data_IF_387715108249
#
_entry.id   IF_387715108249
#
_cell.length_a   1.000
_cell.length_b   1.000
_cell.length_c   1.000
_cell.angle_alpha   90.00
_cell.angle_beta   90.00
_cell.angle_gamma   90.00
#
_symmetry.space_group_name_H-M   'P 1'
#
loop_
_entity.id
_entity.type
_entity.pdbx_description
1 polymer ?
#
# COMPACT_ATOMS: atom_id res chain seq x y z
N UNK A 1 20.60 24.08 9.59
CA UNK A 1 19.37 23.04 9.11
C UNK A 1 18.41 22.92 9.73
N UNK A 2 17.39 22.93 9.26
CA UNK A 2 16.23 22.23 10.57
C UNK A 2 16.19 20.96 10.97
N UNK A 3 16.25 20.89 12.69
CA UNK A 3 16.05 20.30 12.94
C UNK A 3 14.74 19.41 12.73
N UNK A 4 14.79 18.11 12.36
CA UNK A 4 13.33 17.35 12.50
C UNK A 4 12.41 17.30 13.22
N UNK A 5 11.62 17.77 13.18
CA UNK A 5 10.52 17.66 13.89
C UNK A 5 10.34 16.26 14.81
N UNK A 6 10.11 16.34 15.93
CA UNK A 6 10.51 14.85 17.57
C UNK A 6 9.57 13.82 16.55
N UNK A 7 8.53 13.92 16.04
CA UNK A 7 8.02 12.82 15.39
C UNK A 7 8.38 12.31 14.53
N UNK A 8 9.22 12.34 13.22
CA UNK A 8 9.69 12.01 12.13
C UNK A 8 11.64 12.15 12.32
N UNK A 9 12.19 12.73 13.69
CA UNK A 9 13.03 12.28 13.82
C UNK A 9 13.71 10.91 13.96
N UNK A 10 13.08 10.24 14.40
CA UNK A 10 13.17 8.34 15.05
C UNK A 10 13.08 7.58 13.26
N UNK A 11 11.98 8.43 12.51
CA UNK A 11 11.85 7.47 11.27
C UNK A 11 12.86 6.92 10.61
N UNK A 12 13.81 8.09 10.07
CA UNK A 12 14.91 7.49 9.20
C UNK A 12 15.60 6.21 10.47
N UNK A 13 15.98 6.06 11.27
CA UNK A 13 16.92 5.20 12.48
C UNK A 13 15.62 3.99 12.13
N UNK A 14 14.23 4.00 12.04
CA UNK A 14 13.29 2.81 11.97
C UNK A 14 13.27 2.08 10.59
N UNK A 15 13.57 3.08 9.56
CA UNK A 15 13.44 2.74 8.48
C UNK A 15 14.63 1.62 7.98
N UNK A 16 16.05 2.54 8.49
CA UNK A 16 16.89 1.53 8.32
C UNK A 16 17.07 0.50 9.21
N UNK A 17 16.34 0.07 10.21
CA UNK A 17 16.00 -1.50 10.89
C UNK A 17 15.13 -2.20 9.07
N UNK A 18 14.58 -1.69 8.97
CA UNK A 18 13.53 -2.07 7.70
C UNK A 18 14.66 -2.01 6.21
N UNK A 19 15.98 -2.30 5.68
CA UNK A 19 16.93 -2.17 5.01
C UNK A 19 16.41 -1.05 3.99
N UNK A 20 16.09 0.07 4.40
CA UNK A 20 16.06 1.46 3.75
C UNK A 20 16.22 2.46 4.45
N UNK A 21 17.57 2.91 3.68
CA UNK A 21 18.08 4.48 3.91
C UNK A 21 17.26 5.54 3.62
N UNK A 22 17.39 6.57 4.06
CA UNK A 22 15.99 7.61 4.15
C UNK A 22 16.83 8.75 4.12
N UNK A 23 17.07 9.76 3.10
CA UNK A 23 17.60 11.33 3.00
C UNK A 23 16.69 12.15 3.88
N UNK A 24 17.68 13.45 4.59
CA UNK A 24 16.84 14.22 5.13
C UNK A 24 16.03 15.12 4.24
N UNK A 25 15.85 14.92 2.64
CA UNK A 25 15.24 15.52 1.98
C UNK A 25 13.03 14.77 1.82
N UNK A 26 13.69 13.28 2.04
CA UNK A 26 12.69 12.25 2.07
C UNK A 26 12.01 11.96 3.03
N UNK A 27 12.71 12.39 4.48
CA UNK A 27 12.18 12.65 5.60
C UNK A 27 11.23 13.94 5.92
N UNK A 28 11.51 15.16 5.17
CA UNK A 28 11.23 16.57 4.61
C UNK A 28 9.62 16.60 3.89
N UNK A 29 9.98 15.60 3.56
CA UNK A 29 8.72 15.30 2.62
C UNK A 29 7.19 14.94 3.44
N UNK A 30 7.99 13.34 3.66
CA UNK A 30 7.11 12.52 4.91
C UNK A 30 6.64 13.74 5.83
N UNK A 31 7.44 15.37 6.02
CA UNK A 31 6.55 15.96 7.64
C UNK A 31 5.68 16.73 6.65
N UNK A 32 6.22 17.07 5.33
CA UNK A 32 4.82 17.83 4.87
C UNK A 32 3.72 17.28 4.41
N UNK A 33 3.75 15.57 3.91
CA UNK A 33 2.99 15.09 3.68
C UNK A 33 1.67 14.67 5.06
N UNK A 34 2.38 14.62 6.37
CA UNK A 34 1.62 14.63 7.92
C UNK A 34 0.54 16.04 7.67
N UNK A 35 1.66 16.94 7.35
CA UNK A 35 1.31 18.19 8.10
C UNK A 35 -0.47 18.63 7.03
N UNK A 36 -0.08 18.19 5.73
CA UNK A 36 -1.12 18.42 4.70
C UNK A 36 -2.54 17.60 4.99
N UNK A 37 -1.76 16.15 5.18
CA UNK A 37 -2.98 14.97 5.68
C UNK A 37 -3.57 15.71 6.74
N UNK A 38 -3.32 16.34 7.96
CA UNK A 38 -3.39 17.04 9.10
C UNK A 38 -4.72 17.74 9.18
N UNK A 39 -4.36 18.79 8.29
CA UNK A 39 -5.14 19.82 7.99
C UNK A 39 -5.88 19.52 7.33
N UNK A 40 -6.21 18.58 6.01
CA UNK A 40 -6.95 18.70 5.40
C UNK A 40 -8.07 16.93 5.88
N UNK A 41 -7.48 16.55 6.74
CA UNK A 41 -8.37 15.19 7.70
C UNK A 41 -9.67 16.10 8.19
N UNK A 42 -9.55 17.56 8.69
CA UNK A 42 -10.74 17.89 9.10
C UNK A 42 -11.87 18.03 8.14
N UNK A 43 -11.91 18.35 6.77
CA UNK A 43 -12.95 18.26 5.90
C UNK A 43 -13.28 17.06 5.05
N UNK A 44 -12.12 16.24 5.05
CA UNK A 44 -12.31 15.28 4.48
C UNK A 44 -12.64 13.47 4.77
N UNK A 45 -12.19 13.52 5.63
CA UNK A 45 -12.18 12.28 6.68
C UNK A 45 -11.51 10.91 5.88
N UNK A 46 -9.76 11.68 5.82
CA UNK A 46 -8.93 10.30 5.37
C UNK A 46 -8.12 9.80 6.02
N UNK A 47 -8.10 9.67 7.39
CA UNK A 47 -7.91 8.94 8.22
C UNK A 47 -8.37 8.60 9.77
N UNK A 48 -8.51 8.11 10.66
CA UNK A 48 -8.62 7.87 12.11
C UNK A 48 -7.26 8.14 12.76
N UNK A 49 -6.42 8.36 12.22
CA UNK A 49 -4.80 8.87 12.78
C UNK A 49 -4.40 9.99 12.52
N UNK A 50 -4.59 11.16 13.80
CA UNK A 50 -4.45 12.54 13.40
C UNK A 50 -2.90 13.03 14.41
N UNK A 51 -2.32 12.14 14.98
CA UNK A 51 -1.02 12.63 15.90
C UNK A 51 0.32 12.63 15.32
N UNK A 52 0.70 12.95 15.17
CA UNK A 52 2.04 13.62 13.92
C UNK A 52 3.03 11.91 14.80
N UNK A 53 3.14 11.90 15.68
CA UNK A 53 3.60 10.59 15.78
C UNK A 53 3.18 9.20 15.55
N UNK A 54 2.12 9.13 15.56
CA UNK A 54 1.16 7.87 15.19
C UNK A 54 1.52 8.10 13.49
N UNK A 55 1.10 8.87 12.86
CA UNK A 55 1.79 9.16 11.36
C UNK A 55 2.38 8.68 11.54
N UNK A 56 3.40 9.33 11.39
CA UNK A 56 5.02 8.71 11.56
C UNK A 56 5.34 7.14 11.37
N UNK A 57 4.83 6.41 12.29
CA UNK A 57 4.48 5.21 12.99
C UNK A 57 3.68 4.43 12.24
N UNK A 58 1.80 4.79 12.50
CA UNK A 58 1.18 3.98 11.56
C UNK A 58 0.87 4.35 10.36
N UNK A 59 1.66 5.18 9.70
CA UNK A 59 1.43 5.53 8.15
C UNK A 59 2.62 5.32 7.35
N UNK A 60 3.34 6.08 7.79
CA UNK A 60 4.78 5.81 7.34
C UNK A 60 5.85 4.66 7.30
N UNK A 61 6.19 4.03 8.71
CA UNK A 61 6.97 3.39 9.42
C UNK A 61 5.89 1.82 8.87
N UNK A 62 4.67 1.71 8.89
CA UNK A 62 4.45 0.46 8.13
C UNK A 62 4.03 0.46 6.97
N UNK A 63 4.06 1.56 6.33
CA UNK A 63 4.19 1.48 4.52
C UNK A 63 5.93 0.87 4.37
N UNK A 64 6.57 1.22 5.00
CA UNK A 64 8.05 1.33 4.64
C UNK A 64 8.65 -0.47 5.37
N UNK A 65 7.51 -0.99 5.93
CA UNK A 65 7.92 -2.38 6.46
C UNK A 65 7.43 -3.37 4.70
N UNK A 66 7.28 -2.74 4.15
CA UNK A 66 7.03 -3.32 2.74
C UNK A 66 8.69 -3.92 1.82
N UNK A 67 9.73 -3.09 3.01
CA UNK A 67 11.16 -2.93 2.41
C UNK A 67 11.81 -4.49 2.72
N UNK A 68 11.42 -5.16 3.96
CA UNK A 68 11.44 -5.93 4.39
C UNK A 68 11.37 -7.43 3.73
N UNK A 69 10.35 -7.39 2.79
CA UNK A 69 9.35 -8.34 2.60
C UNK A 69 9.92 -8.85 0.93
N UNK A 70 10.28 -7.83 0.88
CA UNK A 70 11.12 -8.31 -0.96
C UNK A 70 12.29 -7.58 -1.20
N UNK A 71 12.74 -7.71 -2.15
CA UNK A 71 13.86 -6.90 -2.67
C UNK A 71 13.61 -5.89 -3.82
N UNK A 72 13.46 -4.42 -3.82
CA UNK A 72 13.19 -3.53 -4.38
C UNK A 72 14.79 -3.24 -5.43
N UNK A 73 13.88 -2.91 -6.63
CA UNK A 73 15.25 -2.31 -7.59
C UNK A 73 14.87 -0.40 -7.55
N UNK A 74 14.12 -0.11 -6.85
CA UNK A 74 13.68 1.59 -7.09
C UNK A 74 13.05 1.83 -7.78
N UNK A 75 12.91 0.76 -8.99
CA UNK A 75 12.22 1.45 -10.59
C UNK A 75 10.87 0.67 -10.88
N UNK A 76 10.42 0.06 -9.81
CA UNK A 76 9.02 -0.83 -9.87
C UNK A 76 7.49 -0.21 -10.49
N UNK A 77 6.67 -0.85 -10.89
CA UNK A 77 5.84 -0.02 -11.20
C UNK A 77 4.73 -0.47 -10.22
N UNK A 78 4.18 0.21 -9.65
CA UNK A 78 3.36 -0.36 -8.08
C UNK A 78 1.84 0.41 -8.64
N UNK A 79 1.37 -0.52 -8.46
CA UNK A 79 -0.02 -0.16 -8.38
C UNK A 79 -0.64 -0.38 -6.59
N UNK A 80 -1.51 1.00 -6.24
CA UNK A 80 -1.92 0.89 -4.50
C UNK A 80 -3.24 0.80 -5.13
N UNK A 81 -3.83 -0.37 -4.21
CA UNK A 81 -5.66 -0.36 -4.24
C UNK A 81 -6.17 0.03 -3.11
N UNK A 82 -7.14 1.08 -3.32
CA UNK A 82 -7.86 1.37 -2.21
C UNK A 82 -7.15 2.70 -0.98
N UNK A 83 -6.50 3.38 -2.31
CA UNK A 83 -5.22 4.34 -1.32
C UNK A 83 -5.63 5.24 -0.35
N UNK A 84 -6.85 5.70 -0.07
CA UNK A 84 -7.48 6.44 0.99
C UNK A 84 -6.75 7.53 0.95
N UNK A 85 -6.12 7.96 2.44
CA UNK A 85 -4.91 9.33 2.51
C UNK A 85 -3.36 9.25 2.28
N UNK A 86 -3.34 7.75 0.70
CA UNK A 86 -2.09 7.49 0.13
C UNK A 86 -0.98 6.49 0.55
N UNK A 87 -1.69 5.85 1.62
CA UNK A 87 -0.72 4.92 2.25
C UNK A 87 -1.18 3.36 1.79
N UNK A 88 -0.16 2.79 1.37
CA UNK A 88 1.49 3.21 1.05
C UNK A 88 1.67 3.80 0.03
N UNK A 89 0.64 3.58 -0.93
CA UNK A 89 1.20 4.05 -2.16
C UNK A 89 2.24 5.40 -2.39
N UNK A 90 1.81 6.59 -1.65
CA UNK A 90 2.58 7.37 -1.89
C UNK A 90 3.89 7.90 -0.94
N UNK A 91 3.83 6.93 0.41
CA UNK A 91 5.15 6.44 1.03
C UNK A 91 6.13 6.00 0.45
N UNK A 92 5.70 4.52 -0.11
CA UNK A 92 6.73 3.98 -1.17
C UNK A 92 7.44 4.70 -2.03
N UNK A 93 6.45 5.90 -2.73
CA UNK A 93 6.88 6.83 -3.85
C UNK A 93 7.79 7.97 -3.17
N UNK A 94 7.79 8.49 -2.30
CA UNK A 94 8.99 8.94 -1.72
C UNK A 94 10.31 8.36 -0.87
N UNK A 95 9.91 7.33 -0.44
CA UNK A 95 11.14 5.77 -0.45
C UNK A 95 11.99 5.78 -1.80
N UNK A 96 11.01 5.27 -2.79
CA UNK A 96 11.98 5.25 -3.81
C UNK A 96 11.73 6.00 -4.95
N UNK A 97 12.30 7.13 -5.37
CA UNK A 97 12.00 7.76 -6.25
C UNK A 97 11.88 8.12 -7.63
N UNK A 98 12.48 6.82 -8.01
CA UNK A 98 12.72 6.17 -9.43
C UNK A 98 11.10 4.81 -9.57
N UNK A 99 10.38 4.94 -8.78
CA UNK A 99 9.05 3.93 -8.85
C UNK A 99 8.03 4.94 -9.30
N UNK A 100 7.07 4.44 -10.52
CA UNK A 100 6.40 4.53 -11.21
C UNK A 100 4.81 3.79 -10.33
N UNK A 101 3.81 5.03 -9.97
CA UNK A 101 3.13 4.78 -8.80
C UNK A 101 1.75 4.85 -9.39
N UNK A 102 1.03 4.01 -9.26
CA UNK A 102 -0.71 4.17 -9.86
C UNK A 102 -1.73 4.44 -8.34
N UNK A 103 -2.30 5.17 -8.15
CA UNK A 103 -2.88 5.24 -6.80
C UNK A 103 -4.75 5.19 -7.92
N UNK A 104 -5.62 4.20 -7.03
CA UNK A 104 -6.70 3.41 -7.21
C UNK A 104 -7.20 3.93 -5.92
N UNK A 105 -8.46 5.07 -5.98
CA UNK A 105 -9.15 5.79 -4.97
C UNK A 105 -10.67 5.75 -5.71
N UNK A 106 -11.84 5.15 -4.69
CA UNK A 106 -12.97 5.23 -5.37
C UNK A 106 -14.15 6.41 -5.10
N UNK A 107 -13.47 7.01 -3.90
CA UNK A 107 -13.97 8.14 -3.19
C UNK A 107 -13.53 9.42 -3.91
N UNK A 108 -14.19 10.21 -4.77
CA UNK A 108 -13.34 11.04 -5.61
C UNK A 108 -13.17 12.80 -4.86
N UNK A 109 -13.49 12.62 -3.35
CA UNK A 109 -13.19 13.71 -2.48
C UNK A 109 -11.35 13.55 -1.88
N UNK A 110 -11.45 11.86 -1.47
CA UNK A 110 -9.68 11.34 -1.60
C UNK A 110 -9.02 11.43 -2.78
N UNK A 111 -9.45 10.87 -3.66
CA UNK A 111 -8.88 11.17 -4.65
C UNK A 111 -7.99 12.47 -5.52
N UNK A 112 -8.95 13.24 -5.29
CA UNK A 112 -8.81 14.71 -5.23
C UNK A 112 -7.30 15.22 -3.91
N UNK A 113 -7.72 14.77 -2.91
CA UNK A 113 -6.59 15.14 -1.95
C UNK A 113 -5.48 14.35 -2.62
N UNK A 114 -5.42 13.18 -2.98
CA UNK A 114 -3.81 12.90 -3.50
C UNK A 114 -3.58 13.19 -4.99
N UNK A 115 -4.04 14.04 -5.64
CA UNK A 115 -3.97 15.13 -6.77
C UNK A 115 -3.22 16.51 -5.93
N UNK A 116 -3.93 17.03 -5.24
CA UNK A 116 -3.18 17.98 -4.38
C UNK A 116 -2.16 17.66 -3.47
N UNK A 117 -2.06 16.63 -3.20
CA UNK A 117 -0.84 16.46 -2.14
C UNK A 117 0.51 15.77 -3.07
N UNK A 118 0.55 15.09 -4.18
CA UNK A 118 1.40 14.99 -5.08
C UNK A 118 2.14 16.36 -6.06
N UNK A 119 1.23 16.97 -5.95
CA UNK A 119 1.40 18.83 -6.26
C UNK A 119 2.05 18.89 -5.67
N UNK A 120 1.81 19.58 -4.46
CA UNK A 120 2.11 20.19 -2.92
C UNK A 120 3.69 19.48 -3.01
N UNK A 121 4.17 18.00 -3.01
CA UNK A 121 5.44 17.28 -3.00
C UNK A 121 6.06 16.90 -3.95
N UNK A 122 6.11 17.88 -5.22
CA UNK A 122 6.15 17.76 -6.56
C UNK A 122 6.53 16.34 -6.87
N UNK A 123 5.94 15.49 -6.41
CA UNK A 123 5.51 14.09 -6.82
C UNK A 123 5.31 14.17 -8.62
N UNK A 124 6.30 13.59 -9.24
CA UNK A 124 6.04 13.18 -10.37
C UNK A 124 5.52 11.71 -10.75
N UNK A 125 5.41 11.06 -12.28
CA UNK A 125 5.61 9.42 -12.06
C UNK A 125 4.24 8.97 -11.26
N UNK A 126 3.11 9.63 -10.42
CA UNK A 126 2.15 9.45 -10.04
C UNK A 126 0.53 9.72 -10.57
N UNK A 127 0.46 8.69 -10.48
CA UNK A 127 -0.99 8.49 -11.66
C UNK A 127 -2.12 8.31 -10.83
N UNK A 128 -3.39 9.23 -10.82
CA UNK A 128 -4.66 8.90 -9.74
C UNK A 128 -5.91 8.52 -10.27
N UNK A 129 -6.24 7.56 -9.77
CA UNK A 129 -7.65 7.00 -10.91
C UNK A 129 -8.45 6.80 -9.96
N UNK A 130 -9.46 8.15 -10.16
CA UNK A 130 -10.65 7.72 -9.36
C UNK A 130 -11.68 6.89 -9.64
N UNK A 131 -11.47 5.13 -9.81
CA UNK A 131 -12.59 4.70 -10.04
C UNK A 131 -11.98 3.20 -9.03
N UNK A 132 -13.34 2.22 -9.42
CA UNK A 132 -12.94 1.10 -8.65
C UNK A 132 -12.13 -0.11 -8.81
N UNK A 133 -11.55 -0.36 -8.11
CA UNK A 133 -10.11 -1.04 -8.88
C UNK A 133 -10.95 -2.81 -9.36
N UNK A 134 -12.23 -3.03 -9.69
CA UNK A 134 -12.58 -4.56 -10.66
C UNK A 134 -12.99 -3.51 -11.95
N UNK A 135 -12.64 -2.42 -12.01
CA UNK A 135 -13.01 -1.82 -12.97
C UNK A 135 -12.00 -1.60 -13.63
N UNK A 136 -10.93 -0.97 -13.56
CA UNK A 136 -9.78 -0.71 -13.66
C UNK A 136 -8.78 -2.04 -13.98
N UNK A 137 -8.84 -3.19 -13.50
CA UNK A 137 -8.31 -4.57 -13.37
C UNK A 137 -8.55 -5.35 -14.48
N UNK A 138 -9.53 -4.77 -15.27
CA UNK A 138 -10.09 -5.35 -16.87
C UNK A 138 -9.57 -4.48 -17.55
N UNK A 139 -8.83 -3.69 -17.95
CA UNK A 139 -7.99 -2.49 -18.81
C UNK A 139 -6.80 -2.51 -18.62
N UNK A 140 -5.97 -2.88 -17.37
CA UNK A 140 -4.86 -2.58 -16.93
C UNK A 140 -4.11 -3.69 -16.59
N UNK A 141 -4.46 -4.90 -16.74
CA UNK A 141 -3.84 -6.35 -16.51
C UNK A 141 -2.24 -6.81 -16.82
N UNK A 142 -2.11 -7.52 -16.21
CA UNK A 142 -0.32 -8.05 -16.45
C UNK A 142 0.88 -6.73 -16.61
N UNK A 143 0.54 -5.31 -15.57
CA UNK A 143 1.34 -4.31 -16.10
C UNK A 143 2.15 -3.88 -14.82
N UNK A 144 1.56 -4.62 -13.76
CA UNK A 144 2.62 -3.70 -12.48
C UNK A 144 3.78 -5.11 -11.92
N UNK A 145 4.42 -4.65 -11.26
CA UNK A 145 5.59 -5.42 -10.57
C UNK A 145 4.79 -5.90 -9.12
N UNK A 146 4.83 -4.61 -8.41
CA UNK A 146 3.93 -4.33 -7.17
C UNK A 146 2.94 -4.06 -7.11
N UNK A 147 1.99 -4.80 -6.60
CA UNK A 147 0.36 -4.65 -5.82
C UNK A 147 0.38 -3.81 -4.58
N UNK A 148 -0.51 -3.39 -3.75
CA UNK A 148 -0.40 -2.96 -2.93
C UNK A 148 -1.39 -2.59 -1.97
N UNK A 149 -1.86 -2.99 -0.98
CA UNK A 149 -3.27 -2.56 -0.51
C UNK A 149 -3.62 -2.88 1.04
N UNK A 150 -3.98 -1.78 1.96
CA UNK A 150 -3.90 -1.39 3.20
C UNK A 150 -5.63 -1.41 3.50
N UNK A 151 -6.15 -1.96 4.42
CA UNK A 151 -7.28 -1.83 5.07
C UNK A 151 -8.58 -1.99 4.10
N UNK A 152 -8.45 -2.56 3.01
CA UNK A 152 -9.38 -2.49 2.11
C UNK A 152 -10.41 -3.55 2.32
N UNK A 153 -10.35 -4.60 2.85
CA UNK A 153 -11.11 -5.88 2.89
C UNK A 153 -10.43 -7.14 3.17
N UNK A 154 -11.17 -8.64 3.29
CA UNK A 154 -10.42 -9.45 3.34
C UNK A 154 -9.29 -10.06 2.34
N UNK A 155 -8.45 -10.76 3.07
CA UNK A 155 -7.30 -11.09 1.77
C UNK A 155 -7.84 -11.70 0.74
N UNK A 156 -8.66 -12.57 0.49
CA UNK A 156 -8.80 -13.20 -1.09
C UNK A 156 -9.89 -12.34 -1.33
N UNK A 157 -10.57 -10.84 -1.29
CA UNK A 157 -10.89 -9.93 -1.49
C UNK A 157 -10.13 -9.44 -2.17
N UNK A 158 -8.95 -8.75 -1.70
CA UNK A 158 -7.61 -7.78 -1.80
C UNK A 158 -7.00 -8.54 -3.14
N UNK A 159 -7.07 -10.03 -2.91
CA UNK A 159 -6.36 -10.63 -3.70
C UNK A 159 -7.09 -10.83 -5.30
N UNK A 160 -7.87 -10.76 -5.55
CA UNK A 160 -8.66 -10.75 -6.60
C UNK A 160 -8.91 -9.13 -7.03
N UNK A 161 -8.64 -8.04 -6.62
CA UNK A 161 -7.92 -6.92 -6.88
C UNK A 161 -7.07 -6.59 -7.57
N UNK A 162 -5.83 -6.83 -6.75
CA UNK A 162 -4.89 -7.06 -7.29
C UNK A 162 -4.19 -7.95 -8.58
N UNK A 163 -4.09 -8.91 -8.27
CA UNK A 163 -3.86 -10.31 -8.69
C UNK A 163 -3.75 -9.80 -10.40
N UNK A 164 -5.03 -9.28 -10.73
CA UNK A 164 -5.28 -8.83 -12.08
C UNK A 164 -4.02 -7.79 -12.59
N UNK A 165 -3.77 -7.53 -12.25
CA UNK A 165 -3.05 -6.31 -12.59
C UNK A 165 -1.37 -6.33 -12.68
N UNK A 166 -1.40 -7.43 -11.52
CA UNK A 166 0.06 -7.74 -11.59
C UNK A 166 0.70 -8.37 -12.73
N UNK A 167 1.97 -8.27 -13.68
CA UNK A 167 2.64 -9.58 -14.26
C UNK A 167 3.15 -10.38 -13.87
N UNK A 168 3.36 -11.84 -14.21
CA UNK A 168 3.98 -13.07 -13.96
C UNK A 168 4.90 -13.05 -12.90
N UNK A 169 5.26 -13.40 -12.12
CA UNK A 169 6.34 -13.26 -10.79
C UNK A 169 6.02 -11.83 -9.96
N UNK A 170 5.10 -10.78 -10.65
CA UNK A 170 4.84 -9.47 -9.76
C UNK A 170 4.05 -10.34 -8.26
N UNK A 171 4.54 -9.08 -7.01
CA UNK A 171 4.16 -9.38 -5.58
C UNK A 171 2.80 -8.61 -5.01
N UNK A 172 1.91 -9.34 -4.62
CA UNK A 172 1.29 -8.61 -3.85
C UNK A 172 1.28 -8.19 -2.45
N UNK A 173 1.61 -6.83 -2.16
CA UNK A 173 1.63 -7.01 -0.77
C UNK A 173 0.21 -6.10 -0.06
N UNK A 174 -0.10 -7.18 1.40
CA UNK A 174 -1.28 -6.93 1.83
C UNK A 174 -0.92 -6.30 3.42
N UNK A 175 -1.45 -5.38 4.02
CA UNK A 175 -1.37 -5.01 5.23
C UNK A 175 -2.60 -5.45 5.59
N UNK A 176 -2.44 -6.49 6.96
CA UNK A 176 -3.14 -7.16 7.54
C UNK A 176 -2.99 -7.09 9.21
N UNK A 177 -3.92 -7.04 10.10
CA UNK A 177 -3.62 -7.33 11.13
C UNK A 177 -3.53 -9.02 11.03
N UNK A 178 -4.68 -9.50 12.31
CA UNK A 178 -4.76 -11.03 12.56
C UNK A 178 -5.17 -12.15 11.02
N UNK A 179 -4.77 -12.76 10.52
CA UNK A 179 -4.96 -13.28 9.02
C UNK A 179 -5.76 -14.80 9.48
N UNK A 180 -5.49 -15.19 10.73
CA UNK A 180 -5.65 -16.82 10.74
C UNK A 180 -7.38 -17.28 10.09
N UNK A 181 -8.07 -16.70 10.64
CA UNK A 181 -9.68 -16.86 10.33
C UNK A 181 -9.98 -17.02 8.55
N UNK A 182 -8.88 -16.02 8.18
CA UNK A 182 -9.70 -15.66 6.57
C UNK A 182 -8.63 -16.47 5.67
N UNK A 183 -7.29 -17.02 6.19
CA UNK A 183 -6.52 -18.21 5.40
C UNK A 183 -6.73 -18.47 4.27
N UNK A 184 -7.98 -19.29 4.87
CA UNK A 184 -8.24 -20.77 3.95
C UNK A 184 -9.05 -20.36 2.83
N UNK A 185 -10.06 -18.98 2.57
CA UNK A 185 -10.69 -18.37 2.04
C UNK A 185 -9.66 -17.74 0.52
N UNK A 186 -8.70 -17.17 1.38
CA UNK A 186 -7.44 -16.60 0.93
C UNK A 186 -6.95 -17.32 0.05
N UNK A 187 -6.41 -18.48 0.59
CA UNK A 187 -5.69 -19.32 -0.34
C UNK A 187 -6.58 -19.93 -1.48
N UNK A 188 -7.63 -20.47 -1.41
CA UNK A 188 -8.41 -20.29 -2.68
C UNK A 188 -8.72 -19.44 -3.59
N UNK A 189 -8.83 -18.39 -2.90
CA UNK A 189 -8.99 -17.07 -3.91
C UNK A 189 -7.54 -17.28 -4.76
N UNK A 190 -6.31 -17.00 -4.09
CA UNK A 190 -5.03 -17.00 -5.03
C UNK A 190 -5.17 -18.30 -6.02
N UNK A 191 -5.43 -19.23 -5.58
CA UNK A 191 -5.24 -20.37 -6.17
C UNK A 191 -6.28 -19.82 -7.44
N UNK A 192 -7.05 -19.58 -7.47
CA UNK A 192 -8.53 -19.54 -8.44
C UNK A 192 -7.80 -18.28 -9.31
N UNK A 193 -7.41 -17.28 -8.53
CA UNK A 193 -6.28 -16.02 -9.57
C UNK A 193 -5.40 -16.36 -9.99
N UNK A 194 -5.08 -17.17 -10.04
CA UNK A 194 -3.37 -17.40 -10.76
C UNK A 194 -2.36 -17.45 -9.41
N UNK A 195 -2.65 -16.73 -8.51
CA UNK A 195 -1.55 -16.57 -7.37
C UNK A 195 -1.64 -17.97 -6.01
N UNK A 196 -0.60 -17.63 -5.07
CA UNK A 196 -0.01 -18.06 -3.80
C UNK A 196 0.50 -17.01 -2.95
N UNK A 197 0.05 -17.58 -1.96
CA UNK A 197 0.57 -17.29 -0.58
C UNK A 197 2.31 -17.12 -0.07
N UNK A 198 2.91 -16.40 -0.85
CA UNK A 198 4.42 -16.71 -0.59
C UNK A 198 5.30 -16.85 1.03
N UNK A 199 4.69 -15.71 1.41
CA UNK A 199 4.90 -15.27 2.99
C UNK A 199 3.72 -14.32 3.34
N UNK A 200 3.55 -14.76 5.05
CA UNK A 200 2.94 -14.13 6.05
C UNK A 200 4.00 -13.53 7.22
N UNK A 201 4.64 -12.24 7.27
CA UNK A 201 5.84 -11.81 7.48
C UNK A 201 4.61 -11.28 9.16
N UNK A 202 5.14 -11.43 10.23
CA UNK A 202 4.62 -10.21 11.63
C UNK A 202 5.39 -9.21 11.64
N UNK A 203 5.62 -7.97 11.56
CA UNK A 203 5.70 -7.27 11.99
C UNK A 203 7.00 -7.27 13.39
N UNK A 204 6.37 -7.85 14.18
CA UNK A 204 6.76 -8.42 15.15
C UNK A 204 8.33 -8.87 14.83
N UNK A 205 8.37 -9.46 14.11
CA UNK A 205 9.98 -9.87 13.61
C UNK A 205 11.00 -9.29 12.29
N UNK A 206 10.08 -7.96 12.31
CA UNK A 206 10.90 -7.13 11.32
C UNK A 206 12.06 -5.96 12.28
N UNK A 207 12.04 -5.90 13.22
CA UNK A 207 12.45 -5.37 14.49
C UNK A 207 11.92 -3.73 14.39
N UNK A 208 10.71 -3.96 14.32
CA UNK A 208 9.89 -3.26 14.54
C UNK A 208 8.46 -3.11 15.32
N UNK A 209 8.60 -4.38 15.94
CA UNK A 209 7.62 -5.19 15.92
C UNK A 209 6.63 -3.86 17.70
N UNK A 210 7.27 -3.67 18.56
CA UNK A 210 7.11 -2.26 19.20
C UNK A 210 6.42 -1.40 19.00
N UNK A 211 6.77 -1.06 17.60
CA UNK A 211 5.90 0.12 17.10
C UNK A 211 4.86 0.26 16.08
N UNK A 212 4.69 -1.32 15.95
CA UNK A 212 3.73 -1.48 15.23
C UNK A 212 2.77 -3.21 15.99
N UNK A 213 2.36 -3.33 16.65
CA UNK A 213 1.90 -4.43 17.41
C UNK A 213 0.58 -4.89 16.31
N UNK A 214 0.65 -6.17 16.76
CA UNK A 214 0.18 -6.98 16.12
C UNK A 214 -0.57 -6.71 14.21
N UNK A 215 0.65 -6.62 13.44
CA UNK A 215 0.56 -6.10 12.24
C UNK A 215 1.18 -7.79 11.65
N UNK A 216 0.52 -8.58 10.33
CA UNK A 216 1.18 -9.05 9.33
C UNK A 216 1.40 -8.47 7.95
N UNK A 217 1.91 -8.70 7.26
CA UNK A 217 2.58 -8.65 5.68
C UNK A 217 1.98 -9.73 4.83
N UNK A 218 1.13 -9.59 4.58
CA UNK A 218 1.14 -10.73 3.47
C UNK A 218 1.65 -10.72 2.25
N UNK A 219 2.52 -11.67 1.26
CA UNK A 219 2.80 -11.26 -0.16
C UNK A 219 2.18 -12.41 -0.50
N UNK A 220 1.47 -11.96 -1.42
CA UNK A 220 0.74 -13.14 -2.41
C UNK A 220 1.48 -12.65 -3.89
N UNK A 221 2.41 -13.93 -4.16
CA UNK A 221 3.17 -14.26 -5.93
C UNK A 221 1.96 -14.66 -6.75
N UNK A 222 2.02 -13.95 -8.01
CA UNK A 222 1.50 -13.99 -9.45
C UNK A 222 2.51 -15.44 -10.15
N UNK A 223 1.87 -16.78 -10.04
CA UNK A 223 2.68 -17.99 -10.65
C UNK A 223 1.47 -18.16 -11.92
N UNK A 224 0.56 -17.71 -12.29
CA UNK A 224 -0.30 -17.88 -13.16
C UNK A 224 -1.26 -16.69 -13.65
N UNK A 225 -1.23 -16.65 -15.00
CA UNK A 225 -2.58 -15.46 -15.65
C UNK A 225 -3.65 -15.76 -14.52
N UNK A 226 -4.45 -14.20 -14.51
CA UNK A 226 -5.54 -14.51 -13.38
C UNK A 226 -6.22 -14.85 -14.59
N UNK A 227 -7.47 -15.59 -14.91
CA UNK A 227 -8.42 -15.50 -15.34
C UNK A 227 -9.54 -14.78 -15.91
N UNK A 228 -10.00 -14.11 -16.82
CA UNK A 228 -10.59 -12.99 -17.65
C UNK A 228 -12.10 -12.84 -16.98
N UNK A 229 -12.45 -13.59 -16.34
CA UNK A 229 -13.74 -13.78 -15.74
C UNK A 229 -13.28 -13.03 -13.86
N UNK A 230 -12.41 -12.96 -13.66
CA UNK A 230 -11.65 -11.97 -12.56
C UNK A 230 -11.00 -10.12 -13.17
N UNK A 231 -11.24 -9.27 -12.31
CA UNK A 231 -12.02 -9.75 -11.38
C UNK A 231 -13.54 -9.48 -11.53
N UNK A 232 -14.10 -10.48 -10.15
CA UNK A 232 -15.48 -10.31 -10.46
C UNK A 232 -16.08 -8.78 -10.20
N UNK A 233 -17.21 -8.16 -10.65
CA UNK A 233 -17.85 -6.76 -9.97
C UNK A 233 -18.42 -7.15 -8.72
N UNK A 234 -18.47 -5.84 -7.33
CA UNK A 234 -18.72 -5.50 -5.98
C UNK A 234 -19.69 -6.34 -5.93
N UNK A 235 -20.81 -7.00 -6.97
CA UNK A 235 -22.24 -7.45 -6.45
C UNK A 235 -21.73 -8.90 -6.21
N UNK A 236 -20.63 -9.35 -7.50
CA UNK A 236 -20.63 -10.81 -7.71
C UNK A 236 -19.77 -11.63 -6.27
N UNK A 237 -19.07 -10.59 -6.13
CA UNK A 237 -18.16 -10.84 -4.96
C UNK A 237 -18.63 -10.71 -3.56
N UNK A 238 -19.88 -9.97 -3.49
CA UNK A 238 -20.70 -10.13 -2.14
C UNK A 238 -21.50 -11.04 -2.23
N UNK A 239 -21.85 -12.07 -3.21
CA UNK A 239 -22.76 -12.94 -3.08
C UNK A 239 -22.04 -14.05 -3.02
N UNK A 240 -20.79 -14.04 -3.59
CA UNK A 240 -19.51 -15.29 -3.18
C UNK A 240 -18.75 -15.37 -2.87
N UNK A 241 -18.53 -14.83 -1.32
CA UNK A 241 -17.53 -14.11 -0.49
C UNK A 241 -16.41 -15.27 -0.90
N UNK A 242 -14.60 -15.33 -0.69
CA UNK A 242 -13.51 -16.31 -0.41
C UNK A 242 -14.03 -17.15 0.43
#
# INVERSE_FOLDING_TARGET
MPVASPPFAALAGEAARLGLALSSEQIALCERFASELIERNTSVNLTAITEPQDIARKHFLDSFTAFAVRRWTGRERVIDVGSGAGFPGLALRIALPKTRVTLVESVGKKARFLEDVCALLGLTDVEIRNERAEALGRERRDRYDVGTARAVGTLGMVSEYILPFLRLGGDAIVWKGRVDAELLGAQKACAALGGEIASIVPTASLGVGDELPGRNLVVVRKTRATPLRYPRTSAEARRRPW
#
